data_IF_877860948336
#
_entry.id   IF_877860948336
#
_cell.length_a   1.000
_cell.length_b   1.000
_cell.length_c   1.000
_cell.angle_alpha   90.00
_cell.angle_beta   90.00
_cell.angle_gamma   90.00
#
_symmetry.space_group_name_H-M   'P 1'
#
loop_
_entity.id
_entity.type
_entity.pdbx_description
1 polymer ?
#
# COMPACT_ATOMS: atom_id res chain seq x y z
N UNK A 1 -10.26 -9.40 6.81
CA UNK A 1 -9.12 -7.96 7.39
C UNK A 1 -10.58 -6.92 7.95
N UNK A 2 -10.44 -7.31 9.18
CA UNK A 2 -11.59 -6.46 10.06
C UNK A 2 -10.50 -5.56 11.28
N UNK A 3 -10.95 -4.36 11.43
CA UNK A 3 -10.90 -3.65 12.87
C UNK A 3 -10.16 -4.14 14.00
N UNK A 4 -10.49 -5.94 13.73
CA UNK A 4 -9.88 -6.87 15.38
C UNK A 4 -8.90 -6.65 15.27
N UNK A 5 -7.82 -7.18 16.34
CA UNK A 5 -6.81 -7.44 16.82
C UNK A 5 -6.77 -8.93 16.22
N UNK A 6 -7.22 -9.59 16.26
CA UNK A 6 -7.48 -11.23 15.31
C UNK A 6 -7.63 -11.34 13.90
N UNK A 7 -7.89 -10.40 13.43
CA UNK A 7 -7.60 -9.98 11.96
C UNK A 7 -6.54 -9.63 11.63
N UNK A 8 -5.85 -8.87 12.33
CA UNK A 8 -4.43 -8.17 11.80
C UNK A 8 -3.35 -9.56 12.28
N UNK A 9 -3.52 -10.07 13.10
CA UNK A 9 -2.67 -11.29 13.55
C UNK A 9 -3.11 -12.53 12.48
N UNK A 10 -3.97 -12.56 11.71
CA UNK A 10 -4.69 -13.23 10.97
C UNK A 10 -3.94 -12.77 9.51
N UNK A 11 -3.95 -11.60 9.29
CA UNK A 11 -3.01 -11.14 7.83
C UNK A 11 -1.86 -10.93 8.41
N UNK A 12 -1.19 -10.80 9.09
CA UNK A 12 0.13 -10.67 9.72
C UNK A 12 0.62 -12.51 9.22
N UNK A 13 0.01 -13.59 9.80
CA UNK A 13 0.10 -14.77 9.58
C UNK A 13 0.28 -15.15 8.47
N UNK A 14 -0.91 -14.85 7.69
CA UNK A 14 -0.58 -14.95 5.98
C UNK A 14 0.44 -14.46 4.99
N UNK A 15 1.16 -13.54 5.36
CA UNK A 15 2.45 -13.23 4.95
C UNK A 15 3.53 -13.93 5.51
N UNK A 16 3.76 -13.86 7.06
CA UNK A 16 4.87 -14.83 7.38
C UNK A 16 4.41 -16.35 6.93
N UNK A 17 3.55 -17.04 6.76
CA UNK A 17 3.23 -18.09 6.04
C UNK A 17 3.30 -18.41 4.31
N UNK A 18 4.01 -16.89 3.83
CA UNK A 18 3.66 -17.39 2.37
C UNK A 18 2.15 -17.20 1.92
N UNK A 19 1.48 -17.23 2.61
CA UNK A 19 0.06 -17.13 1.36
C UNK A 19 -0.01 -16.05 1.02
N UNK A 20 0.14 -15.85 -0.03
CA UNK A 20 0.21 -14.35 -0.22
C UNK A 20 -0.36 -14.55 -2.05
N UNK A 21 -1.57 -15.10 -2.44
CA UNK A 21 -1.89 -15.90 -3.54
C UNK A 21 -2.94 -14.60 -3.93
N UNK A 22 -3.17 -13.68 -3.56
CA UNK A 22 -3.23 -12.58 -4.33
C UNK A 22 -2.66 -11.53 -4.48
N UNK A 23 -1.22 -11.53 -4.44
CA UNK A 23 0.09 -10.93 -5.22
C UNK A 23 0.00 -11.16 -6.27
N UNK A 24 -0.07 -10.11 -7.39
CA UNK A 24 0.51 -10.50 -9.17
C UNK A 24 1.95 -10.15 -9.04
N UNK A 25 2.68 -10.70 -9.87
CA UNK A 25 4.39 -10.94 -10.24
C UNK A 25 4.15 -9.67 -11.42
N UNK A 26 3.15 -8.89 -12.27
CA UNK A 26 3.19 -7.67 -12.65
C UNK A 26 2.14 -6.69 -12.28
N UNK A 27 2.61 -5.54 -12.93
CA UNK A 27 1.44 -4.57 -12.71
C UNK A 27 -0.15 -4.52 -13.21
N UNK A 28 -0.78 -4.06 -12.94
CA UNK A 28 -2.04 -4.91 -13.16
C UNK A 28 -2.42 -3.89 -14.48
N UNK A 29 -2.99 -5.06 -15.39
CA UNK A 29 -3.84 -4.32 -16.50
C UNK A 29 -4.45 -3.47 -16.98
N UNK A 30 -5.19 -3.17 -15.60
CA UNK A 30 -6.44 -1.93 -15.82
C UNK A 30 -6.01 -0.98 -15.32
N UNK A 31 -4.43 -0.91 -14.25
CA UNK A 31 -4.16 0.36 -14.34
C UNK A 31 -3.28 1.02 -15.69
N UNK A 32 -2.50 0.52 -16.10
CA UNK A 32 -1.47 0.43 -17.51
C UNK A 32 -2.25 1.16 -18.43
N UNK A 33 -3.99 0.89 -18.34
CA UNK A 33 -4.52 0.83 -19.73
C UNK A 33 -5.50 2.53 -19.13
N UNK A 34 -5.75 2.79 -17.80
CA UNK A 34 -6.70 3.69 -17.40
C UNK A 34 -6.20 4.57 -17.09
N UNK A 35 -4.89 4.67 -16.05
CA UNK A 35 -4.66 5.62 -15.37
C UNK A 35 -4.18 7.12 -15.95
N UNK A 36 -3.57 7.03 -17.10
CA UNK A 36 -3.18 8.13 -17.61
C UNK A 36 -4.71 9.09 -18.33
N UNK A 37 -5.41 8.13 -18.47
CA UNK A 37 -6.58 8.89 -18.54
C UNK A 37 -7.89 9.67 -17.74
N UNK A 38 -7.14 9.13 -16.24
CA UNK A 38 -7.62 9.63 -15.03
C UNK A 38 -6.78 10.75 -14.29
N UNK A 39 -5.64 10.16 -14.72
CA UNK A 39 -4.56 11.63 -14.06
C UNK A 39 -3.15 11.57 -14.72
N UNK A 40 -2.49 13.03 -14.80
CA UNK A 40 -1.39 12.80 -15.14
C UNK A 40 -0.18 13.02 -14.22
N UNK A 41 -0.60 13.06 -13.30
CA UNK A 41 0.76 13.50 -11.71
C UNK A 41 -0.82 13.64 -10.74
N UNK A 42 0.47 13.29 -9.49
CA UNK A 42 -0.72 13.57 -7.83
C UNK A 42 0.01 12.71 -7.14
N UNK A 43 -0.96 13.02 -5.78
CA UNK A 43 -0.86 12.22 -4.48
C UNK A 43 -2.02 10.61 -4.38
N UNK A 44 -1.44 9.77 -4.69
CA UNK A 44 -1.99 8.56 -4.53
C UNK A 44 -1.96 7.83 -3.62
N UNK A 45 -3.41 7.50 -3.27
CA UNK A 45 -3.41 6.41 -1.81
C UNK A 45 -3.22 4.84 -2.57
N UNK A 46 -2.69 4.16 -2.11
CA UNK A 46 -2.84 2.79 -2.25
C UNK A 46 -3.10 1.78 -1.28
N UNK A 47 -4.34 1.84 -0.75
CA UNK A 47 -4.43 0.94 0.87
C UNK A 47 -4.11 -0.31 0.74
N UNK A 48 -4.12 -1.28 1.84
CA UNK A 48 -3.63 -2.53 1.58
C UNK A 48 -2.62 -2.80 0.65
N UNK A 49 -1.51 -2.13 0.35
CA UNK A 49 -0.87 -2.28 -0.81
C UNK A 49 -0.30 -3.85 -0.69
N UNK A 50 0.08 -4.19 0.16
CA UNK A 50 1.08 -5.80 0.20
C UNK A 50 2.50 -5.04 -0.21
N UNK A 51 2.43 -5.75 -1.18
CA UNK A 51 3.98 -5.45 -1.76
C UNK A 51 3.88 -5.39 -3.61
N UNK A 52 2.47 -4.63 -3.83
CA UNK A 52 2.12 -4.78 -5.34
C UNK A 52 2.97 -3.94 -6.35
N UNK A 53 3.56 -4.39 -7.20
CA UNK A 53 4.43 -3.57 -8.32
C UNK A 53 3.78 -2.09 -9.15
N UNK A 54 2.35 -2.00 -8.91
CA UNK A 54 1.47 -1.09 -9.24
C UNK A 54 2.32 0.05 -8.52
N UNK A 55 3.22 0.14 -7.40
CA UNK A 55 3.41 1.51 -6.37
C UNK A 55 4.42 2.16 -7.14
N UNK A 56 5.14 0.86 -7.18
CA UNK A 56 6.34 1.40 -8.67
C UNK A 56 6.10 2.15 -9.51
N UNK A 57 5.39 1.34 -10.53
CA UNK A 57 4.83 1.81 -11.69
C UNK A 57 4.10 3.67 -11.69
N UNK A 58 3.33 3.45 -10.65
CA UNK A 58 2.52 4.85 -10.33
C UNK A 58 3.80 6.35 -10.23
N UNK A 59 4.71 5.54 -9.56
CA UNK A 59 5.75 6.10 -9.17
C UNK A 59 6.68 6.88 -10.24
N UNK A 60 6.84 5.90 -10.64
CA UNK A 60 7.54 6.07 -12.02
C UNK A 60 7.26 6.77 -13.02
N UNK A 61 5.80 7.09 -13.41
CA UNK A 61 5.01 8.05 -13.97
C UNK A 61 5.30 8.82 -13.58
N UNK A 62 5.14 9.28 -12.59
CA UNK A 62 5.40 10.83 -11.91
C UNK A 62 4.55 11.09 -11.14
N UNK A 63 3.89 10.25 -9.90
CA UNK A 63 2.98 9.78 -9.22
C UNK A 63 3.88 10.34 -8.09
N UNK A 64 3.34 10.84 -6.83
CA UNK A 64 3.39 10.75 -5.33
C UNK A 64 2.82 9.69 -5.14
N UNK A 65 3.35 8.44 -4.50
CA UNK A 65 2.68 7.05 -4.18
C UNK A 65 2.22 7.07 -2.88
N UNK A 66 1.25 6.73 -2.02
CA UNK A 66 1.43 6.67 -0.71
C UNK A 66 0.40 5.44 -0.41
N UNK A 67 1.38 4.24 -0.14
CA UNK A 67 0.91 2.81 0.19
C UNK A 67 1.00 2.92 1.43
N UNK A 68 -0.34 1.84 2.39
CA UNK A 68 -0.91 1.43 3.15
C UNK A 68 -0.51 0.32 3.71
N UNK A 69 0.47 -0.51 4.46
CA UNK A 69 0.48 -1.51 4.19
C UNK A 69 0.77 -2.41 6.20
N UNK A 70 0.03 -3.39 6.82
CA UNK A 70 0.17 -3.62 8.09
C UNK A 70 1.32 -4.79 8.42
N UNK A 71 1.40 -5.42 7.49
CA UNK A 71 3.28 -6.17 7.29
C UNK A 71 3.96 -5.42 6.60
N UNK A 72 4.99 -5.65 7.89
CA UNK A 72 6.01 -4.66 7.73
C UNK A 72 7.04 -5.84 6.68
N UNK A 73 7.02 -7.29 6.60
CA UNK A 73 7.70 -7.82 5.71
C UNK A 73 7.24 -7.64 4.64
N UNK A 74 6.03 -7.79 3.95
CA UNK A 74 5.39 -7.14 2.80
C UNK A 74 5.98 -5.70 2.40
N UNK A 75 6.24 -4.70 3.06
CA UNK A 75 6.62 -3.64 2.52
C UNK A 75 8.22 -3.50 2.99
N UNK A 76 9.21 -4.55 3.08
CA UNK A 76 10.64 -5.17 2.97
C UNK A 76 10.68 -5.76 1.68
N UNK A 77 9.66 -6.85 1.10
CA UNK A 77 9.91 -7.19 0.08
C UNK A 77 9.60 -6.55 -1.06
N UNK A 78 8.73 -5.21 -0.98
CA UNK A 78 8.68 -4.09 -1.90
C UNK A 78 9.56 -3.40 -2.31
N UNK A 79 10.05 -2.69 -1.43
CA UNK A 79 11.14 -1.42 -1.28
C UNK A 79 12.60 -2.81 -2.36
N UNK A 80 12.66 -4.12 -1.40
CA UNK A 80 13.44 -4.78 -2.19
C UNK A 80 13.15 -5.14 -3.63
N UNK A 81 12.03 -5.62 -4.00
CA UNK A 81 11.98 -5.71 -5.45
C UNK A 81 11.97 -4.76 -6.46
N UNK A 82 11.77 -3.28 -5.57
CA UNK A 82 11.97 -2.14 -6.72
C UNK A 82 13.32 -1.81 -7.03
N UNK A 83 14.15 -1.90 -6.06
CA UNK A 83 15.15 -1.86 -5.63
C UNK A 83 15.52 -0.35 -5.38
N UNK A 84 15.01 -0.23 -4.40
CA UNK A 84 14.72 0.94 -3.61
C UNK A 84 15.22 0.80 -2.07
N UNK A 85 15.92 1.80 -1.74
CA UNK A 85 16.58 1.72 -0.25
C UNK A 85 15.48 2.97 0.71
N UNK A 86 14.53 2.59 1.64
CA UNK A 86 13.95 3.71 1.78
C UNK A 86 14.64 3.92 3.50
N UNK A 87 14.31 5.00 3.60
CA UNK A 87 14.36 6.14 4.80
C UNK A 87 13.65 5.49 5.62
N UNK A 88 13.82 4.93 7.10
CA UNK A 88 12.59 5.22 8.06
C UNK A 88 12.39 6.06 9.17
N UNK A 89 11.14 6.32 9.23
CA UNK A 89 10.71 7.15 10.48
C UNK A 89 9.81 6.94 11.08
N UNK A 90 9.73 6.89 12.29
CA UNK A 90 8.43 6.60 13.07
C UNK A 90 7.20 7.68 13.31
N UNK A 91 5.99 7.48 13.11
CA UNK A 91 5.11 8.73 12.82
C UNK A 91 3.65 7.94 13.75
N UNK A 92 3.65 8.37 15.00
CA UNK A 92 2.36 7.90 15.80
C UNK A 92 2.20 6.54 15.39
N UNK A 93 1.23 6.08 15.48
CA UNK A 93 0.98 4.28 15.31
C UNK A 93 2.00 3.85 13.78
N UNK A 94 2.35 4.79 12.78
CA UNK A 94 3.19 4.11 11.45
C UNK A 94 4.51 4.07 12.18
N UNK A 95 5.44 3.57 11.28
CA UNK A 95 6.53 3.48 10.34
C UNK A 95 6.70 3.83 9.29
N UNK A 96 7.11 4.92 8.61
CA UNK A 96 7.10 5.76 6.83
C UNK A 96 8.26 5.19 7.00
N UNK A 97 8.38 4.37 5.60
CA UNK A 97 9.31 4.18 4.61
C UNK A 97 9.15 4.89 3.54
N UNK A 98 10.52 5.60 3.00
CA UNK A 98 10.43 6.36 1.87
C UNK A 98 11.41 6.73 1.32
N UNK A 99 11.36 6.44 -0.12
CA UNK A 99 12.19 7.23 -1.05
C UNK A 99 11.20 8.07 -1.86
N UNK A 100 12.27 8.83 -3.10
CA UNK A 100 11.80 9.33 -3.55
C UNK A 100 10.26 8.96 -4.65
N UNK A 101 9.55 9.63 -4.36
CA UNK A 101 8.15 9.40 -5.41
C UNK A 101 7.11 8.40 -4.61
N UNK A 102 7.74 7.16 -3.46
CA UNK A 102 7.32 6.50 -2.48
C UNK A 102 7.03 6.62 -1.28
N UNK A 103 6.07 6.61 -0.35
CA UNK A 103 6.51 6.27 0.88
C UNK A 103 5.23 5.39 1.22
N UNK A 104 5.32 4.37 2.06
CA UNK A 104 4.64 3.58 2.86
C UNK A 104 4.55 3.34 4.09
N UNK A 105 3.17 3.35 4.68
CA UNK A 105 2.86 3.44 6.12
C UNK A 105 2.74 2.18 6.59
N UNK A 106 3.36 1.60 7.15
CA UNK A 106 3.61 0.54 8.12
C UNK A 106 2.77 0.53 8.99
N UNK A 107 1.37 0.01 9.94
CA UNK A 107 0.38 0.04 9.78
C UNK A 107 -0.42 0.02 9.79
N UNK A 108 -1.47 -0.26 10.92
CA UNK A 108 -3.24 -0.30 10.76
C UNK A 108 -4.04 1.01 9.80
N UNK A 109 -4.32 0.56 8.42
CA UNK A 109 -5.04 1.19 7.61
C UNK A 109 -6.34 2.13 8.47
N UNK A 110 -6.69 1.71 9.31
CA UNK A 110 -7.83 2.43 9.93
C UNK A 110 -7.13 3.64 11.03
N UNK A 111 -5.91 3.38 11.62
CA UNK A 111 -5.22 4.43 12.31
C UNK A 111 -5.06 5.97 11.28
N UNK A 112 -4.66 5.61 10.05
CA UNK A 112 -4.95 6.28 8.86
C UNK A 112 -5.83 7.60 9.15
N UNK A 113 -4.76 8.85 9.32
CA UNK A 113 -5.86 9.77 9.62
C UNK A 113 -5.34 10.94 8.76
N UNK A 114 -6.21 12.29 8.03
CA UNK A 114 -5.59 13.45 7.80
C UNK A 114 -4.80 14.19 8.32
N UNK A 115 -4.25 14.36 9.28
CA UNK A 115 -3.21 14.59 9.99
C UNK A 115 -1.80 14.09 9.92
N UNK A 116 -1.78 12.88 10.29
CA UNK A 116 -1.00 11.55 9.56
C UNK A 116 -0.37 11.42 8.27
N UNK A 117 -1.59 11.81 7.60
CA UNK A 117 -1.17 11.27 5.55
C UNK A 117 -1.61 12.78 4.67
N UNK A 118 -2.12 13.74 5.33
CA UNK A 118 -3.02 14.84 4.86
C UNK A 118 -4.47 13.65 3.69
N UNK A 119 -4.13 14.54 2.46
CA UNK A 119 -5.15 14.39 1.41
C UNK A 119 -4.52 13.60 0.45
N UNK A 120 -4.89 13.05 -0.29
CA UNK A 120 -4.93 12.79 -2.01
C UNK A 120 -5.61 12.88 -2.99
N UNK A 121 -4.98 12.77 -3.99
CA UNK A 121 -5.59 13.47 -5.40
C UNK A 121 -6.56 12.46 -6.04
N UNK A 122 -6.26 10.88 -5.87
CA UNK A 122 -6.93 9.50 -5.98
C UNK A 122 -6.57 8.61 -5.02
N UNK A 123 -7.18 7.50 -5.20
CA UNK A 123 -6.89 6.13 -4.38
C UNK A 123 -6.91 5.26 -5.77
N UNK A 124 -5.68 4.40 -5.77
CA UNK A 124 -5.92 2.87 -6.43
C UNK A 124 -6.09 1.85 -5.35
N UNK A 125 -7.49 1.52 -5.41
CA UNK A 125 -7.87 0.80 -4.87
C UNK A 125 -7.51 -0.60 -5.59
N UNK A 126 -6.88 -1.66 -5.70
CA UNK A 126 -6.85 -2.98 -6.08
C UNK A 126 -7.09 -4.22 -4.89
N UNK A 127 -8.22 -4.83 -4.65
CA UNK A 127 -8.37 -6.11 -3.63
C UNK A 127 -8.15 -5.66 -2.15
N UNK A 128 -7.91 -4.38 -1.59
CA UNK A 128 -8.03 -3.44 -0.30
C UNK A 128 -9.39 -3.52 0.10
N UNK A 129 -10.42 -2.81 -0.42
CA UNK A 129 -11.92 -2.95 -0.20
C UNK A 129 -12.61 -4.35 0.12
N UNK A 130 -12.12 -5.41 -0.97
CA UNK A 130 -12.73 -6.65 -1.03
C UNK A 130 -12.33 -7.67 0.32
N UNK A 131 -10.79 -7.29 0.46
CA UNK A 131 -9.90 -7.83 1.52
C UNK A 131 -10.60 -7.34 2.98
N UNK A 132 -11.52 -6.10 2.95
CA UNK A 132 -12.39 -6.24 4.30
C UNK A 132 -13.39 -7.46 4.67
N UNK A 133 -14.08 -7.18 5.47
CA UNK A 133 -15.38 -8.22 5.97
C UNK A 133 -16.57 -6.89 5.35
N UNK A 134 -17.52 -7.61 4.63
CA UNK A 134 -18.32 -6.59 4.54
C UNK A 134 -19.32 -6.01 5.08
N UNK A 135 -19.05 -6.21 6.62
CA UNK A 135 -19.76 -5.02 7.33
C UNK A 135 -18.67 -4.28 8.01
N UNK A 136 -17.46 -3.88 7.54
CA UNK A 136 -16.26 -2.82 7.70
C UNK A 136 -15.84 -2.23 6.82
N UNK A 137 -16.82 -1.92 5.17
CA UNK A 137 -16.60 -1.62 4.10
C UNK A 137 -17.10 0.02 3.87
#
# INVERSE_FOLDING_TARGET
>A
MTLSLEDREAWLARWREGRTRFHLDQVHPALMRYIGQLMSSGRILVPLCGKSLDLGWLKDHGCHVVGVELAEQAVSELFEQLELEPTRTPAGAFEIWESPGLSVYVGDMFELTTDIAGTFDAVWDRAALIALNPADR
#
